data_IF_874629413441
#
_entry.id   IF_874629413441
#
_cell.length_a   1.000
_cell.length_b   1.000
_cell.length_c   1.000
_cell.angle_alpha   90.00
_cell.angle_beta   90.00
_cell.angle_gamma   90.00
#
_symmetry.space_group_name_H-M   'P 1'
#
loop_
_entity.id
_entity.type
_entity.pdbx_description
1 polymer ?
#
# COMPACT_ATOMS: atom_id res chain seq x y z
N UNK A 1 -2.48 -4.09 -23.35
CA UNK A 1 -1.50 -3.53 -23.96
C UNK A 1 -1.07 -3.26 -22.47
N UNK A 2 0.25 -3.73 -21.95
CA UNK A 2 0.12 -3.49 -20.78
C UNK A 2 0.92 -1.92 -20.80
N UNK A 3 0.42 -1.13 -20.16
CA UNK A 3 1.10 -0.02 -19.57
C UNK A 3 2.40 0.26 -19.11
N UNK A 4 3.21 0.53 -19.98
CA UNK A 4 5.01 0.61 -19.34
C UNK A 4 4.86 2.43 -18.19
N UNK A 5 4.72 1.02 -17.00
CA UNK A 5 5.02 2.91 -16.25
C UNK A 5 6.16 3.33 -16.31
N UNK A 6 5.90 4.86 -16.26
CA UNK A 6 7.50 5.59 -16.54
C UNK A 6 8.34 5.32 -15.69
N UNK A 7 9.61 5.29 -15.96
CA UNK A 7 10.82 4.78 -14.95
C UNK A 7 10.80 5.86 -13.80
N UNK A 8 10.78 6.20 -13.07
CA UNK A 8 10.31 7.06 -12.57
C UNK A 8 11.67 6.48 -11.40
N UNK A 9 12.70 7.94 -10.80
CA UNK A 9 13.76 7.39 -10.26
C UNK A 9 14.08 7.37 -9.26
N UNK A 10 13.45 6.13 -8.73
CA UNK A 10 13.37 6.04 -7.17
C UNK A 10 14.01 4.98 -6.51
N UNK A 11 15.40 5.84 -6.89
CA UNK A 11 16.74 4.61 -6.90
C UNK A 11 17.06 4.44 -5.28
N UNK A 12 16.93 5.50 -4.54
CA UNK A 12 17.70 6.28 -3.32
C UNK A 12 16.45 5.35 -2.45
N UNK A 13 15.13 4.71 -2.80
CA UNK A 13 14.18 3.91 -2.09
C UNK A 13 14.71 2.71 -2.25
N UNK A 14 15.08 2.38 -3.52
CA UNK A 14 14.41 1.06 -3.78
C UNK A 14 16.15 0.25 -3.11
N UNK A 15 17.08 1.44 -3.10
CA UNK A 15 18.89 0.69 -2.35
C UNK A 15 18.48 0.88 -1.20
N UNK A 16 17.83 1.51 -0.12
CA UNK A 16 17.31 1.63 1.14
C UNK A 16 16.63 0.42 1.45
N UNK A 17 15.56 0.00 0.69
CA UNK A 17 15.10 -1.25 0.56
C UNK A 17 15.27 -2.48 0.35
N UNK A 18 16.17 -2.59 -0.34
CA UNK A 18 17.31 -3.74 -0.54
C UNK A 18 18.36 -3.52 0.93
N UNK A 19 19.22 -2.51 1.63
CA UNK A 19 19.48 -2.63 2.46
C UNK A 19 19.03 -3.06 3.73
N UNK A 20 17.94 -2.78 3.61
CA UNK A 20 16.57 -3.04 5.20
C UNK A 20 16.54 -4.40 4.85
N UNK A 21 16.08 -5.24 3.80
CA UNK A 21 16.06 -6.64 3.42
C UNK A 21 17.26 -7.31 3.60
N UNK A 22 18.46 -6.86 3.32
CA UNK A 22 19.62 -7.56 3.89
C UNK A 22 19.86 -7.55 5.20
N UNK A 23 19.71 -6.43 5.77
CA UNK A 23 20.04 -6.41 7.39
C UNK A 23 19.11 -6.96 8.30
N UNK A 24 17.75 -7.37 8.07
CA UNK A 24 17.12 -8.39 8.22
C UNK A 24 17.31 -9.85 8.04
N UNK A 25 18.51 -9.99 7.32
CA UNK A 25 18.53 -11.35 6.29
C UNK A 25 17.23 -11.80 5.14
N UNK A 26 17.13 -11.16 5.19
CA UNK A 26 15.37 -11.72 3.74
C UNK A 26 16.18 -10.98 2.47
N UNK A 27 15.77 -12.17 1.19
CA UNK A 27 16.23 -11.92 -0.06
C UNK A 27 15.38 -10.64 -0.18
N UNK A 28 16.01 -9.54 -0.99
CA UNK A 28 15.28 -8.50 -2.08
C UNK A 28 14.87 -8.97 -3.29
N UNK A 29 14.12 -9.88 -3.60
CA UNK A 29 13.25 -10.37 -4.86
C UNK A 29 12.75 -8.68 -5.38
N UNK A 30 13.45 -8.77 -6.69
CA UNK A 30 12.95 -7.72 -7.69
C UNK A 30 11.37 -7.58 -7.83
N UNK A 31 10.36 -8.35 -7.45
CA UNK A 31 8.97 -7.86 -7.32
C UNK A 31 9.08 -7.20 -6.22
N UNK A 32 9.46 -7.70 -5.05
CA UNK A 32 9.20 -7.35 -3.52
C UNK A 32 9.12 -5.79 -3.65
N UNK A 33 10.86 -5.49 -3.82
CA UNK A 33 10.74 -4.23 -4.23
C UNK A 33 9.91 -3.29 -5.08
N UNK A 34 9.19 -3.85 -6.20
CA UNK A 34 8.42 -3.27 -6.79
C UNK A 34 7.54 -2.83 -6.17
N UNK A 35 6.98 -3.62 -5.39
CA UNK A 35 5.43 -4.21 -5.23
C UNK A 35 5.97 -2.76 -3.59
N UNK A 36 6.96 -2.68 -2.85
CA UNK A 36 6.95 -1.71 -1.86
C UNK A 36 7.18 -0.40 -2.53
N UNK A 37 7.99 -0.13 -4.21
CA UNK A 37 7.86 1.01 -4.56
C UNK A 37 6.87 1.46 -4.86
N UNK A 38 5.46 0.57 -5.41
CA UNK A 38 3.85 0.88 -5.66
C UNK A 38 3.06 1.03 -4.74
N UNK A 39 3.23 0.59 -3.36
CA UNK A 39 2.70 0.56 -2.13
C UNK A 39 3.16 2.58 -1.50
N UNK A 40 4.65 2.06 -1.33
CA UNK A 40 4.92 4.00 -1.06
C UNK A 40 4.25 5.32 -2.06
N UNK A 41 4.35 4.67 -3.35
CA UNK A 41 3.59 5.67 -4.52
C UNK A 41 2.18 5.89 -3.91
N UNK A 42 1.27 4.79 -4.07
CA UNK A 42 0.06 4.66 -3.46
C UNK A 42 -0.15 5.51 -1.96
N UNK A 43 0.48 5.79 -1.18
CA UNK A 43 0.54 6.50 -0.15
C UNK A 43 0.74 8.07 -0.05
N UNK A 44 1.94 8.17 -1.36
CA UNK A 44 2.07 9.79 -1.33
C UNK A 44 0.97 10.38 -2.33
N UNK A 45 -0.14 9.35 -2.97
CA UNK A 45 -1.08 9.78 -4.41
C UNK A 45 -2.37 9.83 -3.40
N UNK A 46 -2.65 8.54 -2.21
CA UNK A 46 -3.88 9.02 -1.60
C UNK A 46 -3.76 8.35 0.13
N UNK A 47 -4.64 9.02 0.99
CA UNK A 47 -4.53 9.35 2.01
C UNK A 47 -5.06 7.34 2.50
N UNK A 48 -5.21 6.90 2.20
CA UNK A 48 -5.36 5.37 3.37
C UNK A 48 -5.88 4.06 2.01
N UNK A 49 -5.53 2.76 2.28
CA UNK A 49 -6.12 1.73 1.92
C UNK A 49 -7.31 1.50 2.95
N UNK A 50 -8.31 0.85 3.22
CA UNK A 50 -9.66 1.49 3.37
C UNK A 50 -10.75 0.99 4.85
N UNK A 51 -11.16 1.76 5.49
CA UNK A 51 -12.49 1.23 5.71
C UNK A 51 -13.02 2.38 6.79
N UNK A 52 -14.15 3.21 6.68
CA UNK A 52 -14.65 4.16 7.43
C UNK A 52 -14.57 5.58 7.42
N UNK A 53 -13.06 5.93 7.07
CA UNK A 53 -12.58 7.23 7.12
C UNK A 53 -12.11 8.32 6.25
N UNK A 54 -12.52 7.49 5.07
CA UNK A 54 -12.17 8.44 3.41
C UNK A 54 -13.67 9.05 3.23
N UNK A 55 -13.76 10.15 4.49
CA UNK A 55 -14.64 11.39 3.46
C UNK A 55 -13.55 12.38 3.84
N UNK A 56 -13.48 13.00 2.66
CA UNK A 56 -12.49 14.46 2.16
C UNK A 56 -12.31 15.18 3.75
N UNK A 57 -13.14 15.12 4.24
CA UNK A 57 -13.35 16.18 5.69
C UNK A 57 -12.33 14.59 6.82
N UNK A 58 -11.88 13.60 6.63
CA UNK A 58 -10.80 12.68 7.26
C UNK A 58 -11.34 12.95 8.83
N UNK A 59 -12.42 12.84 9.13
CA UNK A 59 -13.29 12.71 10.62
C UNK A 59 -13.87 11.53 10.97
N UNK A 60 -13.32 11.02 12.20
CA UNK A 60 -13.91 9.37 12.51
C UNK A 60 -15.31 9.88 13.63
N UNK A 61 -15.97 9.90 13.64
CA UNK A 61 -17.53 9.93 14.28
C UNK A 61 -18.11 8.66 14.85
N UNK A 62 -17.72 8.17 16.17
CA UNK A 62 -17.86 7.57 17.18
C UNK A 62 -19.86 7.73 17.61
N UNK A 63 -20.18 6.36 18.07
CA UNK A 63 -21.69 6.39 18.01
C UNK A 63 -22.30 7.43 19.10
N UNK A 64 -21.00 7.51 20.17
CA UNK A 64 -21.50 8.56 21.22
C UNK A 64 -21.62 10.21 20.83
N UNK A 65 -21.29 10.39 19.43
CA UNK A 65 -21.54 11.37 18.48
C UNK A 65 -20.20 12.17 18.82
N UNK A 66 -19.36 11.50 19.54
CA UNK A 66 -17.93 12.16 19.15
C UNK A 66 -17.54 12.31 17.45
N UNK A 67 -16.62 13.80 17.46
CA UNK A 67 -15.94 13.80 16.12
C UNK A 67 -14.51 14.10 16.36
N UNK A 68 -13.70 13.00 15.93
CA UNK A 68 -12.36 12.96 16.20
C UNK A 68 -11.34 13.45 14.15
N UNK A 69 -10.91 14.91 14.65
CA UNK A 69 -10.26 15.09 13.56
C UNK A 69 -9.10 14.18 13.04
N UNK A 70 -8.70 13.48 12.03
CA UNK A 70 -7.14 13.19 11.76
C UNK A 70 -6.55 13.73 10.90
N UNK A 71 -4.87 13.66 11.23
CA UNK A 71 -4.34 14.75 10.68
C UNK A 71 -4.13 13.97 9.01
N UNK A 72 -4.55 14.97 8.30
CA UNK A 72 -4.05 14.62 6.81
C UNK A 72 -2.61 14.78 6.36
N UNK A 73 -1.82 14.68 6.75
CA UNK A 73 -0.43 15.32 6.28
C UNK A 73 0.34 13.91 7.21
N UNK A 74 -0.10 13.15 8.26
CA UNK A 74 0.62 12.60 8.65
C UNK A 74 0.30 11.17 9.38
N UNK A 75 -1.54 11.31 9.33
CA UNK A 75 -1.79 9.78 8.87
C UNK A 75 -1.84 9.17 8.24
N UNK A 76 -1.60 7.53 8.29
CA UNK A 76 -1.85 6.38 6.67
C UNK A 76 -2.49 5.53 7.17
N UNK A 77 -3.30 4.89 6.64
CA UNK A 77 -4.29 3.90 7.52
C UNK A 77 -4.35 2.55 6.08
N UNK A 78 -3.84 1.49 6.33
CA UNK A 78 -3.35 0.13 5.56
C UNK A 78 -4.38 -0.98 5.79
N UNK A 79 -4.66 -1.47 4.96
CA UNK A 79 -5.73 -3.04 5.13
C UNK A 79 -5.02 -4.21 4.48
N UNK A 80 -5.24 -5.16 4.92
CA UNK A 80 -4.58 -6.47 4.26
C UNK A 80 -5.85 -7.30 4.14
N UNK A 81 -6.24 -7.59 2.72
CA UNK A 81 -7.26 -8.23 2.89
C UNK A 81 -7.07 -9.22 1.53
N UNK A 82 -7.68 -10.46 1.77
CA UNK A 82 -7.34 -11.63 0.47
C UNK A 82 -8.32 -11.12 -0.61
N UNK A 83 -9.27 -10.78 -0.24
CA UNK A 83 -10.49 -10.64 -1.71
C UNK A 83 -11.40 -9.36 -1.51
N UNK A 84 -11.55 -8.76 -2.41
CA UNK A 84 -13.10 -8.00 -2.18
C UNK A 84 -14.84 -8.27 -2.32
N UNK A 85 -14.62 -9.68 -2.00
CA UNK A 85 -16.11 -9.76 -2.37
C UNK A 85 -16.98 -9.35 -1.99
N UNK A 86 -17.20 -8.98 -0.87
CA UNK A 86 -17.96 -8.21 0.27
C UNK A 86 -17.63 -6.55 0.04
N UNK A 87 -16.80 -6.03 -0.53
CA UNK A 87 -16.40 -4.58 -1.09
C UNK A 87 -17.63 -4.06 -1.62
N UNK A 88 -18.00 -2.41 -1.39
CA UNK A 88 -19.24 -2.17 -2.39
C UNK A 88 -17.68 -1.41 -3.48
N UNK A 89 -18.57 -1.28 -4.66
CA UNK A 89 -17.94 -0.26 -6.26
C UNK A 89 -17.84 1.24 -5.02
N UNK A 90 -18.21 1.61 -4.70
CA UNK A 90 -17.92 3.06 -4.12
C UNK A 90 -17.17 3.08 -2.88
N UNK A 91 -16.71 1.54 -2.07
CA UNK A 91 -15.35 1.18 -1.18
C UNK A 91 -14.51 1.25 -2.36
N UNK A 92 -14.39 0.95 -2.95
CA UNK A 92 -13.21 0.26 -3.88
C UNK A 92 -13.08 1.31 -4.73
N UNK A 93 -13.94 2.49 -5.28
CA UNK A 93 -13.46 3.26 -5.44
C UNK A 93 -12.49 4.69 -5.45
N UNK A 94 -12.94 4.51 -3.54
CA UNK A 94 -12.17 5.63 -2.78
C UNK A 94 -10.64 5.75 -2.03
N UNK A 95 -10.31 4.23 -3.04
CA UNK A 95 -8.84 3.42 -1.74
C UNK A 95 -7.77 3.19 -3.14
N UNK A 96 -6.38 3.59 -2.96
CA UNK A 96 -5.06 2.91 -3.05
C UNK A 96 -5.06 1.42 -2.73
N UNK A 97 -5.05 0.59 -4.61
CA UNK A 97 -4.58 -0.66 -3.98
C UNK A 97 -3.78 -1.05 -4.90
N UNK A 98 -3.17 -2.00 -3.93
CA UNK A 98 -1.69 -2.53 -4.84
C UNK A 98 -1.95 -4.89 -4.71
N UNK A 99 -1.93 -4.92 -5.64
CA UNK A 99 -2.60 -6.06 -5.74
C UNK A 99 -1.15 -7.03 -5.98
N UNK A 100 -1.22 -8.49 -5.06
CA UNK A 100 0.20 -9.02 -5.38
C UNK A 100 -0.68 -10.28 -5.32
N UNK A 101 0.03 -11.16 -6.93
CA UNK A 101 -0.66 -12.43 -7.36
C UNK A 101 0.78 -13.32 -6.75
N UNK A 102 0.29 -14.82 -6.70
CA UNK A 102 1.02 -16.02 -5.81
C UNK A 102 2.19 -15.78 -6.80
N UNK A 103 2.13 -15.41 -8.17
CA UNK A 103 2.94 -15.20 -9.19
C UNK A 103 4.19 -14.78 -9.02
N UNK A 104 4.46 -13.36 -8.42
CA UNK A 104 4.52 -12.18 -8.32
C UNK A 104 6.09 -12.36 -7.14
N UNK A 105 5.71 -13.39 -6.16
CA UNK A 105 6.92 -13.72 -5.35
C UNK A 105 7.78 -14.94 -5.89
N UNK A 106 6.56 -15.75 -6.21
CA UNK A 106 7.12 -17.52 -6.23
C UNK A 106 7.92 -17.90 -4.62
N UNK A 107 8.13 -19.52 -4.73
CA UNK A 107 8.50 -19.91 -3.61
C UNK A 107 10.25 -19.71 -3.17
N UNK A 108 11.10 -19.01 -4.30
CA UNK A 108 12.63 -19.20 -4.32
C UNK A 108 13.16 -18.17 -3.67
N UNK A 109 12.82 -16.79 -3.40
CA UNK A 109 12.71 -15.90 -2.05
C UNK A 109 12.59 -15.86 -0.68
N UNK A 110 11.77 -17.81 -0.69
CA UNK A 110 11.99 -18.05 0.81
C UNK A 110 12.84 -18.74 1.01
N UNK A 111 13.66 -19.40 0.35
CA UNK A 111 15.23 -20.16 0.71
C UNK A 111 16.39 -20.20 0.15
N UNK A 112 17.45 -19.73 1.06
CA UNK A 112 18.47 -19.21 0.90
C UNK A 112 19.25 -20.31 0.36
#
# INVERSE_FOLDING_TARGET
MPKQVPEQHNGELQDALREACEALGLQAAPAFVSKAVQLWETFNVRFGAMLVLLDDNCTLCLPNGERIKLNAATMRVLFEVADLAAASPATVSRCGMVYVTPDDMGWRPYVR
#
